data_IF_480647656548
#
_entry.id   IF_480647656548
#
_cell.length_a   1.000
_cell.length_b   1.000
_cell.length_c   1.000
_cell.angle_alpha   90.00
_cell.angle_beta   90.00
_cell.angle_gamma   90.00
#
_symmetry.space_group_name_H-M   'P 1'
#
loop_
_entity.id
_entity.type
_entity.pdbx_description
1 polymer ?
#
# COMPACT_ATOMS: atom_id res chain seq x y z
N UNK A 1 3.40 -18.28 -14.27
CA UNK A 1 4.04 -18.32 -12.77
C UNK A 1 3.91 -16.94 -12.34
N UNK A 2 3.44 -16.06 -11.24
CA UNK A 2 3.53 -15.07 -10.85
C UNK A 2 5.08 -14.43 -11.51
N UNK A 3 5.94 -14.85 -11.42
CA UNK A 3 7.60 -14.22 -12.28
C UNK A 3 7.58 -14.24 -13.48
N UNK A 4 6.82 -14.65 -14.15
CA UNK A 4 6.60 -15.25 -15.87
C UNK A 4 5.45 -13.81 -16.09
N UNK A 5 4.92 -13.72 -15.47
CA UNK A 5 3.55 -12.97 -15.63
C UNK A 5 4.41 -11.47 -15.23
N UNK A 6 5.03 -10.65 -14.20
CA UNK A 6 5.70 -9.66 -13.99
C UNK A 6 6.71 -9.51 -15.14
N UNK A 7 7.39 -10.30 -15.21
CA UNK A 7 8.52 -10.68 -16.48
C UNK A 7 8.21 -9.61 -18.12
N UNK A 8 7.18 -10.71 -18.74
CA UNK A 8 6.03 -10.69 -19.66
C UNK A 8 5.18 -9.03 -19.76
N UNK A 9 4.60 -8.63 -18.57
CA UNK A 9 3.69 -7.84 -18.51
C UNK A 9 3.86 -6.72 -17.49
N UNK A 10 4.98 -6.68 -16.72
CA UNK A 10 4.76 -5.62 -15.70
C UNK A 10 4.26 -5.73 -14.28
N UNK A 11 3.06 -6.72 -14.53
CA UNK A 11 2.34 -6.91 -13.35
C UNK A 11 1.64 -7.97 -13.36
N UNK A 12 0.89 -8.84 -12.29
CA UNK A 12 0.29 -9.70 -12.16
C UNK A 12 -0.84 -9.68 -10.57
N UNK A 13 -2.10 -10.25 -11.22
CA UNK A 13 -3.18 -10.36 -10.18
C UNK A 13 -2.74 -11.82 -9.54
N UNK A 14 -3.40 -11.59 -8.14
CA UNK A 14 -3.65 -12.58 -7.77
C UNK A 14 -4.12 -12.91 -6.49
N UNK A 15 -4.89 -13.92 -6.30
CA UNK A 15 -5.75 -13.64 -4.69
C UNK A 15 -5.05 -13.78 -3.68
N UNK A 16 -4.51 -12.75 -2.97
CA UNK A 16 -3.69 -12.57 -2.55
C UNK A 16 -3.93 -12.40 -0.60
N UNK A 17 -5.33 -11.74 -0.78
CA UNK A 17 -5.88 -12.05 0.41
C UNK A 17 -7.01 -12.54 0.97
N UNK A 18 -7.39 -13.30 2.34
CA UNK A 18 -8.54 -14.08 2.18
C UNK A 18 -10.03 -12.81 2.51
N UNK A 19 -10.90 -13.28 2.84
CA UNK A 19 -11.91 -12.00 3.10
C UNK A 19 -12.11 -12.05 4.27
N UNK A 20 -11.39 -12.70 5.88
CA UNK A 20 -10.85 -12.22 6.87
C UNK A 20 -9.93 -11.13 6.85
N UNK A 21 -8.71 -11.46 6.57
CA UNK A 21 -7.84 -10.55 6.22
C UNK A 21 -8.27 -9.30 6.03
N UNK A 22 -8.98 -9.17 4.87
CA UNK A 22 -9.41 -8.11 4.09
C UNK A 22 -10.52 -6.95 5.11
N UNK A 23 -11.24 -7.76 6.01
CA UNK A 23 -12.56 -7.50 6.77
C UNK A 23 -11.57 -6.85 8.12
N UNK A 24 -10.34 -7.81 8.26
CA UNK A 24 -9.91 -6.95 9.65
C UNK A 24 -8.85 -5.53 9.50
N UNK A 25 -8.12 -5.80 7.79
CA UNK A 25 -7.60 -3.90 7.47
C UNK A 25 -8.77 -2.90 7.19
N UNK A 26 -10.28 -3.33 6.77
CA UNK A 26 -11.73 -2.76 6.51
C UNK A 26 -11.79 -2.04 7.97
N UNK A 27 -11.84 -2.85 9.16
CA UNK A 27 -11.98 -2.36 10.62
C UNK A 27 -11.10 -1.88 11.24
N UNK A 28 -10.19 -2.05 10.32
CA UNK A 28 -8.55 -1.10 10.70
C UNK A 28 -8.99 0.37 10.43
N UNK A 29 -9.27 0.58 9.69
CA UNK A 29 -9.31 1.70 9.11
C UNK A 29 -10.47 2.55 9.13
N UNK A 30 -11.84 2.00 9.97
CA UNK A 30 -13.06 2.07 10.37
C UNK A 30 -12.66 3.28 11.72
N UNK A 31 -11.80 2.29 12.47
CA UNK A 31 -11.38 2.02 14.05
C UNK A 31 -9.91 2.99 13.93
N UNK A 32 -9.16 3.58 13.26
CA UNK A 32 -8.45 4.35 13.57
C UNK A 32 -8.18 5.71 13.31
N UNK A 33 -7.91 6.90 13.82
CA UNK A 33 -8.78 8.10 13.44
C UNK A 33 -7.48 8.43 12.64
N UNK A 34 -8.43 8.96 11.10
CA UNK A 34 -7.92 9.36 9.80
C UNK A 34 -6.98 10.84 10.11
N UNK A 35 -5.66 11.16 9.63
CA UNK A 35 -5.33 12.62 10.24
C UNK A 35 -6.27 13.59 9.53
N UNK A 36 -6.69 14.75 10.08
CA UNK A 36 -7.26 15.25 9.61
C UNK A 36 -6.43 16.16 8.62
N UNK A 37 -5.02 16.31 8.66
CA UNK A 37 -4.38 17.12 7.76
C UNK A 37 -4.26 16.42 6.24
N UNK A 38 -5.27 15.51 5.95
CA UNK A 38 -4.88 14.44 5.08
C UNK A 38 -6.79 14.69 4.35
N UNK A 39 -6.98 15.22 4.51
CA UNK A 39 -8.83 15.41 4.02
C UNK A 39 -8.77 16.68 2.92
N UNK A 40 -7.97 17.30 2.62
CA UNK A 40 -7.92 18.51 1.82
C UNK A 40 -7.85 18.09 0.12
N UNK A 41 -7.09 16.92 -0.13
CA UNK A 41 -7.17 16.71 -1.88
C UNK A 41 -8.26 15.72 -2.37
N UNK A 42 -8.54 15.45 -3.63
CA UNK A 42 -9.62 14.45 -3.89
C UNK A 42 -8.43 13.06 -4.17
N UNK A 43 -7.17 12.87 -4.18
CA UNK A 43 -6.64 11.97 -3.62
C UNK A 43 -5.52 12.08 -3.05
N UNK A 44 -5.49 10.91 -1.52
CA UNK A 44 -4.45 11.10 -0.42
C UNK A 44 -3.84 10.32 0.09
N UNK A 45 -2.72 10.08 0.21
CA UNK A 45 -1.60 8.96 0.72
C UNK A 45 -1.52 9.27 2.22
N UNK A 46 -1.66 7.66 2.94
CA UNK A 46 -1.26 8.30 4.15
C UNK A 46 0.30 8.50 4.41
N UNK A 47 1.06 8.12 3.83
CA UNK A 47 2.47 8.37 3.69
C UNK A 47 2.37 9.92 4.16
N UNK A 48 1.54 10.95 3.75
CA UNK A 48 1.59 12.07 3.55
C UNK A 48 1.71 12.81 4.98
N UNK A 49 0.92 12.36 6.06
CA UNK A 49 1.15 13.10 7.32
C UNK A 49 1.94 13.16 7.81
N UNK A 50 2.19 13.61 9.13
CA UNK A 50 3.05 14.15 10.07
C UNK A 50 2.78 13.11 10.96
N UNK A 51 2.09 12.70 11.45
CA UNK A 51 1.60 11.62 12.65
C UNK A 51 2.54 10.23 12.56
N UNK A 52 3.46 10.12 12.78
CA UNK A 52 4.30 8.82 13.22
C UNK A 52 3.34 7.94 13.64
N UNK A 53 3.16 8.25 14.60
CA UNK A 53 2.46 6.81 15.37
C UNK A 53 1.46 6.51 14.87
N UNK A 54 0.81 7.29 13.94
CA UNK A 54 -0.25 6.87 13.13
C UNK A 54 0.31 5.86 11.59
N UNK A 55 1.58 5.96 11.51
CA UNK A 55 2.12 5.70 9.80
C UNK A 55 3.01 4.37 10.64
N UNK A 56 3.27 4.31 11.59
CA UNK A 56 3.99 3.35 12.63
C UNK A 56 2.79 1.87 12.63
N UNK A 57 1.75 2.27 13.47
CA UNK A 57 0.62 1.31 13.63
C UNK A 57 0.35 0.60 12.11
N UNK A 58 -0.05 1.43 11.13
CA UNK A 58 -0.71 0.86 9.93
C UNK A 58 0.68 0.00 9.59
N UNK A 59 1.72 0.77 9.36
CA UNK A 59 2.62 -0.45 8.66
C UNK A 59 2.58 -2.01 9.42
N UNK A 60 2.81 -1.47 11.08
CA UNK A 60 2.53 -3.26 11.49
C UNK A 60 1.14 -3.60 11.26
N UNK A 61 -0.04 -3.12 10.79
CA UNK A 61 -1.14 -3.61 10.63
C UNK A 61 -1.05 -4.32 9.27
N UNK A 62 -0.42 -3.44 8.17
CA UNK A 62 -0.39 -4.15 6.99
C UNK A 62 0.70 -5.22 6.99
N UNK A 63 1.43 -5.63 7.71
CA UNK A 63 3.12 -6.42 7.52
C UNK A 63 2.73 -7.60 7.97
N UNK A 64 1.26 -7.85 9.15
CA UNK A 64 0.99 -8.60 9.29
C UNK A 64 0.01 -10.18 8.64
N UNK A 65 -0.54 -9.29 7.74
CA UNK A 65 -0.82 -10.14 6.28
C UNK A 65 -0.02 -10.49 5.60
N UNK A 66 0.69 -9.14 5.27
CA UNK A 66 1.26 -9.50 3.82
C UNK A 66 2.94 -9.69 3.81
N UNK A 67 3.67 -10.20 5.18
CA UNK A 67 5.40 -10.25 4.86
C UNK A 67 4.99 -12.21 4.81
N UNK A 68 4.27 -12.71 5.16
CA UNK A 68 4.61 -14.34 5.04
C UNK A 68 4.39 -14.33 3.82
N UNK A 69 3.29 -14.16 3.24
CA UNK A 69 3.04 -14.21 1.73
C UNK A 69 4.24 -13.80 0.99
N UNK A 70 4.78 -12.84 0.80
CA UNK A 70 5.54 -11.86 0.37
C UNK A 70 6.59 -12.87 0.09
N UNK A 71 7.34 -13.13 1.48
CA UNK A 71 8.16 -14.28 1.55
C UNK A 71 8.05 -15.23 0.57
N UNK A 72 7.31 -15.79 0.65
CA UNK A 72 6.69 -17.27 -0.06
C UNK A 72 7.07 -17.03 -1.58
N UNK A 73 6.50 -15.92 -2.14
CA UNK A 73 6.81 -15.25 -3.17
C UNK A 73 8.05 -14.41 -4.23
N UNK A 74 8.37 -13.72 -3.39
CA UNK A 74 9.23 -13.27 -3.54
C UNK A 74 10.63 -13.60 -2.06
N UNK A 75 11.27 -14.23 -2.20
CA UNK A 75 12.53 -14.95 -1.45
C UNK A 75 13.37 -13.84 -1.03
N UNK A 76 13.40 -12.89 -1.84
CA UNK A 76 14.70 -11.68 -2.14
C UNK A 76 13.96 -10.54 -1.73
N UNK A 77 13.20 -10.38 -0.51
CA UNK A 77 12.50 -8.97 -0.61
C UNK A 77 12.59 -7.98 0.79
N UNK A 78 12.03 -6.54 0.44
CA UNK A 78 12.19 -5.99 1.78
C UNK A 78 10.93 -5.14 1.30
N UNK A 79 10.25 -5.25 2.68
CA UNK A 79 9.06 -4.15 2.58
C UNK A 79 9.36 -2.52 2.84
N UNK A 80 9.60 -1.88 1.56
CA UNK A 80 9.46 -0.50 1.98
C UNK A 80 8.84 0.16 2.30
N UNK A 81 7.30 0.55 2.07
CA UNK A 81 6.57 1.20 2.16
C UNK A 81 5.26 0.06 2.74
N UNK A 82 3.96 0.75 3.42
CA UNK A 82 2.58 0.56 3.82
C UNK A 82 2.07 1.85 4.13
N UNK A 83 1.32 1.88 2.94
CA UNK A 83 0.20 2.82 2.98
C UNK A 83 -1.19 2.91 2.08
N UNK A 84 -1.94 3.69 2.96
CA UNK A 84 -3.63 3.65 2.36
C UNK A 84 -3.36 4.61 1.25
N UNK A 85 -4.51 4.14 0.03
CA UNK A 85 -4.75 5.72 -0.54
C UNK A 85 -6.28 5.64 -0.06
N UNK A 86 -6.51 6.95 -0.50
CA UNK A 86 -7.77 7.81 0.00
C UNK A 86 -8.32 8.15 -1.24
N UNK A 87 -9.30 7.65 -1.87
CA UNK A 87 -9.67 8.37 -3.21
C UNK A 87 -11.24 9.09 -2.91
N UNK A 88 -11.48 10.60 -3.33
CA UNK A 88 -12.84 11.12 -2.65
C UNK A 88 -13.65 10.38 -3.79
N UNK A 89 -14.63 10.77 -3.61
CA UNK A 89 -15.92 9.76 -4.31
C UNK A 89 -15.70 10.70 -5.44
N UNK A 90 -15.65 12.07 -5.84
CA UNK A 90 -15.44 12.60 -6.91
C UNK A 90 -14.28 12.13 -7.60
N UNK A 91 -14.88 11.60 -8.93
CA UNK A 91 -14.04 11.02 -10.13
C UNK A 91 -12.75 12.42 -10.52
N UNK A 92 -13.30 13.28 -10.95
CA UNK A 92 -12.83 14.34 -11.37
C UNK A 92 -11.67 14.87 -10.02
N UNK A 93 -11.83 14.91 -9.18
CA UNK A 93 -10.88 15.08 -8.11
C UNK A 93 -9.73 13.93 -7.57
N UNK A 94 -10.09 12.70 -7.94
CA UNK A 94 -9.51 11.74 -7.54
C UNK A 94 -8.62 10.87 -8.94
N UNK A 95 -8.95 11.43 -10.07
CA UNK A 95 -7.95 10.98 -11.10
C UNK A 95 -6.16 11.10 -10.64
N UNK A 96 -5.81 10.11 -11.07
CA UNK A 96 -4.06 9.99 -11.00
C UNK A 96 -3.74 10.19 -12.69
N UNK A 97 -2.96 10.94 -12.82
CA UNK A 97 -1.98 10.88 -14.19
C UNK A 97 -1.55 10.01 -14.33
N UNK A 98 -1.02 9.45 -15.85
CA UNK A 98 -0.19 8.33 -16.10
C UNK A 98 1.22 9.01 -15.22
N UNK A 99 1.78 8.02 -14.33
CA UNK A 99 3.07 8.19 -13.35
C UNK A 99 3.91 6.92 -13.58
N UNK A 100 5.02 6.87 -13.17
CA UNK A 100 5.87 5.86 -12.84
C UNK A 100 6.22 5.85 -11.45
N UNK A 101 6.17 5.08 -10.68
CA UNK A 101 6.69 5.19 -8.86
C UNK A 101 8.28 5.25 -9.07
N UNK A 102 8.87 6.02 -8.25
CA UNK A 102 10.29 5.96 -8.03
C UNK A 102 11.09 4.64 -7.92
N UNK A 103 12.50 4.51 -8.96
CA UNK A 103 13.09 3.05 -8.50
C UNK A 103 13.85 3.94 -7.57
N UNK A 104 13.94 2.48 -6.58
CA UNK A 104 15.08 2.87 -5.60
C UNK A 104 16.37 2.16 -6.03
N UNK A 105 17.39 2.42 -6.42
CA UNK A 105 18.74 2.00 -7.21
C UNK A 105 19.68 1.85 -5.81
N UNK A 106 19.89 0.61 -5.07
CA UNK A 106 20.85 0.86 -3.88
C UNK A 106 22.01 0.55 -4.80
N UNK A 107 22.84 2.53 -4.73
CA UNK A 107 24.16 2.48 -4.92
C UNK A 107 24.93 1.79 -3.60
N UNK A 108 25.94 0.53 -4.34
CA UNK A 108 26.92 0.10 -2.94
C UNK A 108 27.69 1.34 -3.41
N UNK A 109 28.22 1.92 -1.61
CA UNK A 109 29.09 2.50 -1.21
C UNK A 109 30.00 1.83 -0.33
#
# INVERSE_FOLDING_TARGET
>A
MIKQELEENGYAVIDFLSQTEVQSLLNFDKNSPFPQNLLAAGMTFSINTSDLAYRTLLTQEVKKYFAQKLAILFPEYRIMLCNLVFKSPDVLSSEMPLNQDPSLVERHF
#
